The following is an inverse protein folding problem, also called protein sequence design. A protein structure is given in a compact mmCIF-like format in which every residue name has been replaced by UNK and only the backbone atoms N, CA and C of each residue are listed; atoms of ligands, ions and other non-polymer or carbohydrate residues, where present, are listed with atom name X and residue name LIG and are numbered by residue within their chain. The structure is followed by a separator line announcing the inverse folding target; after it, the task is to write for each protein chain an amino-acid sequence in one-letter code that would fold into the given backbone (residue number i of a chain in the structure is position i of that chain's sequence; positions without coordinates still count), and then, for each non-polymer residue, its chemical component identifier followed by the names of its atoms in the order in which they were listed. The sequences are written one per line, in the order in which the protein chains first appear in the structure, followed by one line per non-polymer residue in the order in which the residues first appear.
data_IF_139897749335
#
_entry.id   IF_139897749335
#
_cell.length_a   1.000
_cell.length_b   1.000
_cell.length_c   1.000
_cell.angle_alpha   90.00
_cell.angle_beta   90.00
_cell.angle_gamma   90.00
#
_symmetry.space_group_name_H-M   'P 1'
#
loop_
_entity.id
_entity.type
_entity.pdbx_description
1 polymer ?
#
# COMPACT_ATOMS: atom_id res chain seq x y z
N UNK A 1 9.12 -11.61 -21.18
CA UNK A 1 8.95 -10.77 -20.44
C UNK A 1 8.37 -9.88 -21.16
N UNK A 2 7.97 -8.56 -19.74
CA UNK A 2 7.22 -7.63 -19.88
C UNK A 2 8.23 -6.46 -19.35
N UNK A 3 8.35 -5.52 -20.50
CA UNK A 3 8.96 -4.16 -19.39
C UNK A 3 7.93 -3.02 -18.89
N UNK A 4 8.12 -2.92 -17.72
CA UNK A 4 7.50 -1.83 -17.02
C UNK A 4 7.73 -0.84 -16.94
N UNK A 5 7.00 0.66 -17.20
CA UNK A 5 7.41 1.75 -16.36
C UNK A 5 6.31 2.08 -15.86
N UNK A 6 6.52 3.16 -15.07
CA UNK A 6 5.46 3.71 -13.82
C UNK A 6 5.98 5.44 -14.29
N UNK A 7 4.61 5.67 -14.15
CA UNK A 7 5.00 7.39 -14.50
C UNK A 7 4.06 8.13 -13.42
N UNK A 8 4.68 8.96 -12.42
CA UNK A 8 4.08 9.67 -12.03
C UNK A 8 4.27 11.06 -11.54
N UNK A 9 3.22 11.72 -11.09
CA UNK A 9 2.91 13.06 -11.27
C UNK A 9 3.98 13.75 -10.57
N UNK A 10 4.02 13.08 -9.24
CA UNK A 10 4.51 13.98 -8.13
C UNK A 10 6.02 13.30 -7.77
N UNK A 11 6.88 14.50 -7.43
CA UNK A 11 8.30 13.62 -7.17
C UNK A 11 8.21 12.57 -6.05
N UNK A 12 9.15 11.80 -6.09
CA UNK A 12 10.01 10.82 -5.40
C UNK A 12 9.76 10.97 -4.00
N UNK A 13 8.76 9.94 -2.96
CA UNK A 13 8.51 10.40 -1.82
C UNK A 13 7.35 11.65 -1.16
N UNK A 14 7.02 12.45 -2.35
CA UNK A 14 5.66 13.33 -1.88
C UNK A 14 4.34 12.14 -1.79
N UNK A 15 4.08 12.11 -0.54
CA UNK A 15 2.77 11.52 -0.38
C UNK A 15 2.12 12.42 0.84
N UNK A 16 0.43 12.61 0.70
CA UNK A 16 -0.43 13.09 1.38
C UNK A 16 -1.58 12.04 2.65
N UNK A 17 -1.59 12.18 3.92
CA UNK A 17 -2.41 11.52 4.17
C UNK A 17 -1.30 10.68 5.72
N UNK A 18 -1.78 9.50 6.12
CA UNK A 18 -1.61 9.39 7.45
C UNK A 18 -1.13 7.78 6.94
N UNK A 19 -2.23 7.10 7.06
CA UNK A 19 -1.94 5.28 7.19
C UNK A 19 -2.86 4.87 5.93
N UNK A 20 -2.70 3.71 5.80
CA UNK A 20 -3.14 2.67 5.20
C UNK A 20 -3.78 1.34 6.07
N UNK A 21 -4.72 1.41 5.90
CA UNK A 21 -5.64 -0.15 6.64
C UNK A 21 -5.78 -1.31 5.10
N UNK A 22 -4.93 -2.27 5.62
CA UNK A 22 -5.20 -3.46 4.73
C UNK A 22 -6.39 -4.38 5.41
N UNK A 23 -6.94 -5.22 5.08
CA UNK A 23 -7.88 -6.35 5.40
C UNK A 23 -6.83 -7.53 5.80
N UNK A 24 -7.01 -8.75 6.48
CA UNK A 24 -6.16 -9.74 6.34
C UNK A 24 -6.44 -10.19 4.39
N UNK A 25 -7.45 -10.38 4.13
CA UNK A 25 -8.08 -10.91 2.69
C UNK A 25 -6.77 -9.86 1.54
N UNK A 26 -6.73 -8.72 1.86
CA UNK A 26 -6.25 -7.79 0.85
C UNK A 26 -4.36 -8.02 0.94
N UNK A 27 -4.24 -9.09 1.91
CA UNK A 27 -3.09 -9.38 2.59
C UNK A 27 -2.74 -10.23 1.71
N UNK A 28 -3.24 -11.53 2.04
CA UNK A 28 -3.13 -12.89 1.47
C UNK A 28 -2.98 -12.68 -0.23
N UNK A 29 -3.86 -11.53 -0.76
CA UNK A 29 -3.99 -11.68 -1.95
C UNK A 29 -2.40 -10.88 -2.69
N UNK A 30 -1.58 -10.12 -1.48
CA UNK A 30 -0.59 -9.27 -1.88
C UNK A 30 0.15 -10.67 -1.96
N UNK A 31 0.79 -11.26 -1.23
CA UNK A 31 1.13 -12.31 -0.30
C UNK A 31 1.60 -13.28 -1.87
N UNK A 32 0.31 -13.67 -2.68
CA UNK A 32 0.00 -14.57 -3.64
C UNK A 32 0.86 -13.88 -5.05
N UNK A 33 0.78 -12.43 -4.97
CA UNK A 33 1.07 -11.97 -5.82
C UNK A 33 2.70 -11.68 -5.78
N UNK A 34 3.24 -10.77 -4.56
CA UNK A 34 4.85 -10.70 -4.40
C UNK A 34 4.82 -11.11 -2.89
N UNK A 35 5.54 -12.08 -2.64
CA UNK A 35 5.95 -12.63 -1.85
C UNK A 35 6.66 -11.87 -0.41
N UNK A 36 7.86 -11.23 -1.15
CA UNK A 36 8.92 -10.65 -0.56
C UNK A 36 8.08 -9.45 -0.55
N UNK A 37 7.45 -8.58 -0.91
CA UNK A 37 6.93 -6.97 -0.81
C UNK A 37 5.84 -7.42 0.23
N UNK A 38 4.71 -8.67 0.48
CA UNK A 38 4.26 -9.17 1.52
C UNK A 38 4.67 -9.44 2.17
N UNK A 39 5.99 -9.16 2.52
CA UNK A 39 6.94 -10.03 3.69
C UNK A 39 7.23 -8.67 4.37
N UNK A 40 7.69 -7.68 3.69
CA UNK A 40 8.14 -6.70 4.32
C UNK A 40 7.03 -5.51 4.72
N UNK A 41 6.02 -5.42 4.34
CA UNK A 41 4.63 -4.92 4.66
C UNK A 41 3.98 -5.19 5.82
N UNK A 42 4.05 -6.38 6.24
CA UNK A 42 3.68 -7.53 7.50
C UNK A 42 4.71 -7.60 8.22
N UNK A 43 5.86 -7.00 8.20
CA UNK A 43 6.92 -6.53 9.47
C UNK A 43 7.23 -5.45 9.98
N UNK A 44 6.30 -4.27 8.61
CA UNK A 44 5.89 -2.95 8.93
C UNK A 44 4.80 -2.58 9.80
N UNK A 45 3.67 -3.70 9.76
CA UNK A 45 1.77 -3.82 9.95
C UNK A 45 2.17 -3.36 11.69
N UNK A 46 0.99 -2.82 12.06
CA UNK A 46 0.12 -2.92 13.61
C UNK A 46 -0.67 -3.95 13.38
N UNK A 47 -0.87 -5.02 13.80
CA UNK A 47 -2.41 -5.88 13.55
C UNK A 47 -3.52 -5.35 14.46
N UNK A 48 -4.85 -5.24 14.68
CA UNK A 48 -5.39 -5.16 15.24
C UNK A 48 -7.14 -6.03 14.91
N UNK A 49 -7.48 -6.67 16.12
CA UNK A 49 -8.45 -7.79 15.76
C UNK A 49 -9.54 -7.34 15.83
N UNK A 50 -10.21 -6.15 16.69
CA UNK A 50 -10.93 -5.76 17.03
C UNK A 50 -11.34 -4.67 17.04
N UNK A 51 -12.69 -3.90 16.52
CA UNK A 51 -12.99 -2.70 16.65
C UNK A 51 -13.87 -2.70 17.71
N UNK A 52 -13.83 -1.41 18.81
CA UNK A 52 -14.28 -0.73 19.52
C UNK A 52 -15.27 0.34 18.90
N UNK A 53 -16.32 0.26 18.87
CA UNK A 53 -17.52 1.93 19.04
C UNK A 53 -18.03 2.33 20.26
N UNK A 54 -17.87 3.51 20.62
CA UNK A 54 -17.89 4.12 21.95
C UNK A 54 -19.27 5.00 21.38
N UNK A 55 -20.55 4.71 22.19
CA UNK A 55 -21.38 5.57 21.81
C UNK A 55 -22.53 5.72 22.63
N UNK A 56 -22.90 7.20 23.73
CA UNK A 56 -23.64 7.31 24.59
C UNK A 56 -23.39 6.45 25.90
N UNK A 57 -21.92 6.55 26.00
CA UNK A 57 -21.25 5.62 27.08
C UNK A 57 -21.26 3.89 27.39
N UNK A 58 -21.84 3.38 25.84
CA UNK A 58 -21.76 2.05 25.84
C UNK A 58 -20.26 1.88 24.70
N UNK A 59 -20.11 0.55 25.34
CA UNK A 59 -18.93 0.27 24.20
C UNK A 59 -18.96 -1.03 23.56
N UNK A 60 -19.48 -0.99 22.37
CA UNK A 60 -20.08 -2.34 21.84
C UNK A 60 -18.55 -2.67 20.63
N UNK A 61 -17.97 -4.07 20.80
CA UNK A 61 -16.72 -4.55 20.05
C UNK A 61 -17.21 -5.53 19.17
N UNK A 62 -16.71 -5.46 17.77
CA UNK A 62 -17.37 -6.26 16.33
C UNK A 62 -15.59 -6.63 16.47
N UNK A 63 -15.33 -8.10 16.55
CA UNK A 63 -14.32 -9.12 16.53
C UNK A 63 -14.60 -9.19 15.05
N UNK A 64 -13.74 -10.42 14.53
CA UNK A 64 -13.48 -11.42 13.20
C UNK A 64 -13.14 -10.63 12.12
N UNK A 65 -12.64 -9.54 11.96
CA UNK A 65 -11.84 -8.31 11.26
C UNK A 65 -11.35 -7.92 10.96
N UNK A 66 -9.75 -8.75 11.43
CA UNK A 66 -8.21 -8.61 11.10
C UNK A 66 -7.97 -7.49 10.62
N UNK A 67 -7.23 -6.34 11.11
CA UNK A 67 -6.63 -5.72 10.12
C UNK A 67 -5.51 -5.04 10.44
N UNK A 68 -4.72 -4.35 9.46
CA UNK A 68 -3.27 -3.83 9.21
C UNK A 68 -3.36 -2.81 8.66
N UNK A 69 -2.63 -2.06 9.99
CA UNK A 69 -2.19 -0.33 9.46
C UNK A 69 -0.43 -0.03 9.19
N UNK A 70 -0.15 0.60 8.14
CA UNK A 70 1.20 1.12 8.03
C UNK A 70 1.07 2.60 7.42
N UNK A 71 2.03 3.12 8.31
CA UNK A 71 2.03 4.66 7.64
C UNK A 71 2.21 4.86 5.82
N UNK A 72 1.34 5.57 4.92
CA UNK A 72 1.16 5.63 4.09
C UNK A 72 2.66 5.50 3.19
N UNK A 73 3.46 6.34 3.83
CA UNK A 73 4.84 6.96 3.05
C UNK A 73 5.73 5.50 3.27
N UNK A 74 5.73 4.59 4.49
CA UNK A 74 6.47 3.70 4.65
C UNK A 74 5.94 2.51 3.67
N UNK A 75 4.69 2.25 3.59
CA UNK A 75 4.08 1.60 2.12
C UNK A 75 4.57 1.96 0.69
N UNK A 76 4.66 3.22 0.55
CA UNK A 76 5.36 3.17 -0.97
C UNK A 76 7.05 3.22 -1.15
N UNK A 77 7.28 3.56 -0.01
CA UNK A 77 8.92 3.04 -0.16
C UNK A 77 9.43 2.09 -0.21
N UNK A 78 8.30 0.89 0.47
CA UNK A 78 8.70 -0.71 0.12
C UNK A 78 8.24 -0.95 -1.79
N UNK A 79 7.09 -0.16 -2.07
CA UNK A 79 6.25 -0.65 -3.04
C UNK A 79 7.64 0.00 -4.01
N UNK A 80 8.09 1.28 -3.95
CA UNK A 80 9.34 1.70 -5.16
C UNK A 80 10.58 1.23 -4.66
N UNK A 81 11.15 0.63 -3.58
CA UNK A 81 11.83 -0.65 -3.61
C UNK A 81 12.13 -1.75 -4.33
N UNK A 82 10.81 -2.10 -3.94
CA UNK A 82 10.27 -3.37 -4.88
C UNK A 82 10.61 -3.12 -6.22
N UNK A 83 10.05 -2.39 -6.79
CA UNK A 83 9.69 -1.59 -8.57
C UNK A 83 11.60 -1.41 -8.96
N UNK A 84 12.36 -1.08 -8.07
CA UNK A 84 13.34 -0.83 -8.76
C UNK A 84 14.25 -2.27 -8.57
N UNK A 85 14.08 -3.04 -7.81
CA UNK A 85 14.42 -4.45 -7.37
C UNK A 85 14.22 -5.25 -9.19
N UNK A 86 13.09 -4.92 -9.40
CA UNK A 86 12.87 -5.93 -10.54
C UNK A 86 12.73 -5.15 -11.90
N UNK A 87 13.68 -4.08 -11.76
CA UNK A 87 13.96 -3.43 -13.12
C UNK A 87 12.89 -2.47 -13.59
N UNK A 88 11.64 -2.21 -12.88
CA UNK A 88 10.61 -1.22 -13.55
C UNK A 88 11.16 0.19 -13.34
N UNK A 89 10.92 0.75 -14.29
CA UNK A 89 11.22 1.96 -14.58
C UNK A 89 10.03 3.07 -13.53
N UNK A 90 10.67 3.73 -12.64
CA UNK A 90 9.86 5.14 -11.76
C UNK A 90 10.26 6.14 -12.51
N UNK A 91 9.39 6.62 -13.18
CA UNK A 91 9.56 8.21 -14.01
C UNK A 91 8.36 9.08 -12.81
N UNK A 92 8.89 10.01 -12.31
CA UNK A 92 8.84 10.96 -11.46
C UNK A 92 8.86 12.44 -12.14
N UNK A 93 7.94 13.26 -11.43
CA UNK A 93 7.41 14.46 -12.06
C UNK A 93 6.69 14.57 -13.50
N UNK A 94 6.42 13.31 -14.36
CA UNK A 94 5.77 13.07 -15.55
C UNK A 94 4.15 12.84 -15.47
N UNK A 95 3.31 13.98 -15.83
CA UNK A 95 2.34 14.24 -16.02
C UNK A 95 1.50 13.44 -17.28
N UNK A 96 0.38 12.57 -17.14
CA UNK A 96 0.00 11.93 -18.32
C UNK A 96 -1.83 12.68 -18.44
N UNK A 97 -1.91 13.13 -19.26
CA UNK A 97 -3.25 13.70 -19.34
C UNK A 97 -3.97 13.20 -20.49
N UNK A 98 -3.64 12.36 -20.89
CA UNK A 98 -4.40 11.24 -21.67
C UNK A 98 -3.66 9.41 -22.05
N UNK A 99 -4.09 8.95 -22.63
CA UNK A 99 -3.32 7.61 -23.17
C UNK A 99 -2.73 8.03 -24.38
N UNK A 100 -3.31 8.70 -25.17
CA UNK A 100 -2.52 8.84 -26.45
C UNK A 100 -1.34 8.81 -27.07
N UNK A 101 -0.85 9.22 -25.59
CA UNK A 101 0.84 9.11 -26.00
C UNK A 101 1.33 8.00 -25.53
N UNK A 102 0.87 6.93 -24.46
CA UNK A 102 1.27 5.98 -24.07
C UNK A 102 1.77 4.79 -24.84
N UNK A 103 2.83 5.05 -25.59
CA UNK A 103 3.59 3.90 -26.84
C UNK A 103 4.35 2.59 -25.48
#
# INVERSE_FOLDING_TARGET
AHQVRVLERNRAGDTFGWGVVLSDQTVDALREADPETAAEIADAFNHWDDIAVHIGGRRIVSGGHGFCGIGRKKLLNILQARCEQLGVELVYEAEVPDDAGLD
#
